data_IF_665727854424
#
_entry.id   IF_665727854424
#
_cell.length_a   1.000
_cell.length_b   1.000
_cell.length_c   1.000
_cell.angle_alpha   90.00
_cell.angle_beta   90.00
_cell.angle_gamma   90.00
#
_symmetry.space_group_name_H-M   'P 1'
#
loop_
_entity.id
_entity.type
_entity.pdbx_description
1 polymer ?
#
# COMPACT_ATOMS: atom_id res chain seq x y z
N UNK A 1 19.80 4.57 -8.56
CA UNK A 1 19.32 4.81 -7.02
C UNK A 1 18.31 4.36 -6.17
N UNK A 2 17.09 4.67 -6.83
CA UNK A 2 15.93 4.99 -6.53
C UNK A 2 14.77 3.31 -5.68
N UNK A 3 15.82 2.21 -6.17
CA UNK A 3 15.61 0.79 -5.45
C UNK A 3 15.79 0.87 -4.07
N UNK A 4 16.80 1.84 -3.22
CA UNK A 4 17.36 1.69 -1.98
C UNK A 4 16.17 1.80 -0.86
N UNK A 5 15.91 0.98 -0.11
CA UNK A 5 15.15 1.22 0.56
C UNK A 5 15.36 2.20 1.72
N UNK A 6 15.47 3.45 2.15
CA UNK A 6 16.05 4.52 2.37
C UNK A 6 15.29 4.43 4.17
N UNK A 7 14.21 4.15 4.58
CA UNK A 7 13.50 3.88 5.49
C UNK A 7 14.40 2.75 6.47
N UNK A 8 14.72 1.55 5.53
CA UNK A 8 15.76 0.28 6.34
C UNK A 8 16.82 0.73 6.32
N UNK A 9 17.69 2.18 6.09
CA UNK A 9 18.92 2.29 5.99
C UNK A 9 19.34 2.16 7.34
N UNK A 10 20.31 1.67 8.25
CA UNK A 10 20.80 1.44 9.24
C UNK A 10 22.28 2.63 9.59
N UNK A 11 22.22 3.33 10.32
CA UNK A 11 23.54 4.63 10.93
C UNK A 11 24.45 3.51 11.54
N UNK A 12 24.27 2.46 12.15
CA UNK A 12 25.25 1.93 13.46
C UNK A 12 24.59 2.04 14.60
N UNK A 13 23.54 2.89 14.92
CA UNK A 13 22.43 3.12 16.16
C UNK A 13 21.28 2.65 16.28
N UNK A 14 20.46 3.00 14.52
CA UNK A 14 19.27 2.47 14.19
C UNK A 14 18.93 3.12 12.91
N UNK A 15 17.79 2.63 12.41
CA UNK A 15 16.95 2.61 11.08
C UNK A 15 16.61 3.57 11.24
N UNK A 16 16.86 4.31 10.04
CA UNK A 16 16.91 5.64 9.12
C UNK A 16 14.60 6.20 10.06
N UNK A 17 14.07 5.04 9.26
CA UNK A 17 12.59 5.28 10.00
C UNK A 17 12.74 5.38 11.51
N UNK A 18 13.28 5.30 12.51
CA UNK A 18 13.07 5.53 13.52
C UNK A 18 13.21 6.87 14.21
N UNK A 19 13.47 7.59 13.01
CA UNK A 19 14.37 9.41 13.43
C UNK A 19 13.18 10.10 12.53
N UNK A 20 12.64 9.44 11.24
CA UNK A 20 12.63 10.01 10.57
C UNK A 20 10.97 9.69 9.72
N UNK A 21 9.89 10.26 9.19
CA UNK A 21 9.06 9.87 8.31
C UNK A 21 9.83 10.09 7.05
N UNK A 22 10.02 9.04 5.73
CA UNK A 22 10.42 8.58 5.12
C UNK A 22 9.71 8.32 3.76
N UNK A 23 10.09 9.38 2.45
CA UNK A 23 9.03 8.60 1.16
C UNK A 23 9.78 9.08 0.13
N UNK A 24 9.17 9.02 -1.60
CA UNK A 24 10.03 9.34 -2.44
C UNK A 24 9.14 10.24 -3.48
N UNK A 25 9.96 11.11 -3.92
CA UNK A 25 9.01 12.17 -4.91
C UNK A 25 10.12 11.52 -5.94
N UNK A 26 8.97 11.25 -6.61
CA UNK A 26 9.94 10.87 -8.52
C UNK A 26 10.58 11.84 -9.19
N UNK A 27 9.60 13.20 -8.97
CA UNK A 27 9.83 14.82 -9.36
C UNK A 27 9.54 15.75 -8.80
N UNK A 28 9.86 16.72 -8.35
CA UNK A 28 9.48 17.91 -7.50
C UNK A 28 8.55 19.10 -8.25
N UNK A 29 8.59 18.80 -9.93
CA UNK A 29 7.68 19.54 -10.82
C UNK A 29 6.41 18.53 -11.14
N UNK A 30 6.69 16.97 -11.00
CA UNK A 30 5.14 16.36 -11.24
C UNK A 30 4.23 15.84 -9.35
N UNK A 31 5.11 16.72 -9.07
CA UNK A 31 4.27 16.23 -7.51
C UNK A 31 3.38 17.39 -6.92
N UNK A 32 2.16 17.22 -6.79
CA UNK A 32 1.27 17.94 -6.36
C UNK A 32 1.08 17.90 -4.83
N UNK A 33 2.04 19.07 -3.94
CA UNK A 33 2.10 19.12 -2.76
C UNK A 33 1.12 20.20 -1.89
N UNK A 34 0.16 20.34 -2.38
CA UNK A 34 -1.06 20.31 -1.51
C UNK A 34 -1.47 19.37 -0.28
N UNK A 35 -1.65 19.89 0.59
CA UNK A 35 -2.14 19.09 1.92
C UNK A 35 -3.77 19.08 1.41
N UNK A 36 -4.19 17.75 1.62
CA UNK A 36 -6.03 17.59 1.75
C UNK A 36 -5.89 16.42 2.81
N UNK A 37 -6.90 16.59 4.01
CA UNK A 37 -6.83 15.80 5.14
C UNK A 37 -7.71 14.59 4.36
N UNK A 38 -7.43 13.54 4.53
CA UNK A 38 -8.24 12.56 4.40
C UNK A 38 -8.77 11.46 5.25
N UNK A 39 -9.04 12.46 6.60
CA UNK A 39 -9.01 11.38 7.86
C UNK A 39 -10.99 10.80 7.47
N UNK A 40 -11.67 11.61 6.78
CA UNK A 40 -12.54 11.16 6.57
C UNK A 40 -12.97 10.88 5.06
N UNK A 41 -12.23 10.36 4.73
CA UNK A 41 -11.98 9.57 2.79
C UNK A 41 -13.09 8.71 2.79
N UNK A 42 -13.85 9.07 1.74
CA UNK A 42 -14.18 7.97 1.38
C UNK A 42 -13.53 6.69 0.90
N UNK A 43 -13.46 5.36 1.12
CA UNK A 43 -12.63 4.21 0.50
C UNK A 43 -12.93 3.55 -0.44
N UNK A 44 -12.46 3.33 -1.77
CA UNK A 44 -13.12 2.37 -2.66
C UNK A 44 -11.68 1.12 -2.23
N UNK A 45 -12.52 -0.04 -1.82
CA UNK A 45 -11.30 -1.28 -1.61
C UNK A 45 -11.78 -2.06 -2.42
N UNK A 46 -10.67 -3.07 -3.24
CA UNK A 46 -11.20 -3.90 -3.86
C UNK A 46 -9.67 -5.03 -4.08
N UNK A 47 -10.49 -6.08 -4.04
CA UNK A 47 -8.96 -7.37 -3.76
C UNK A 47 -9.64 -8.77 -4.44
N UNK A 48 -8.36 -10.01 -4.64
CA UNK A 48 -9.01 -11.04 -5.15
C UNK A 48 -7.99 -11.43 -4.28
N UNK A 49 -8.79 -12.87 -3.46
CA UNK A 49 -8.30 -13.64 -2.60
C UNK A 49 -8.60 -15.44 -3.22
N UNK A 50 -9.22 -15.04 -4.62
CA UNK A 50 -9.17 -16.53 -5.01
C UNK A 50 -8.38 -16.45 -6.58
N UNK A 51 -7.45 -17.12 -6.86
CA UNK A 51 -7.56 -17.45 -8.87
C UNK A 51 -6.80 -18.70 -9.19
N UNK A 52 -6.98 -18.37 -10.24
CA UNK A 52 -7.16 -19.82 -11.51
C UNK A 52 -6.17 -20.60 -11.40
N UNK A 53 -4.84 -19.30 -11.98
CA UNK A 53 -3.48 -19.85 -12.11
C UNK A 53 -2.00 -19.48 -10.80
N UNK A 54 -2.46 -18.37 -10.16
CA UNK A 54 -1.65 -18.08 -8.69
C UNK A 54 -2.65 -18.86 -7.57
N UNK A 55 -1.27 -18.45 -6.61
CA UNK A 55 -1.46 -19.15 -5.07
C UNK A 55 -3.17 -17.96 -4.62
N UNK A 56 -3.51 -18.82 -3.50
CA UNK A 56 -4.85 -18.06 -3.01
C UNK A 56 -3.92 -17.09 -2.07
N UNK A 57 -4.99 -15.61 -1.99
CA UNK A 57 -4.58 -14.77 -0.62
C UNK A 57 -5.75 -14.67 -0.25
N UNK A 58 -5.34 -15.65 1.14
CA UNK A 58 -6.57 -15.84 1.84
C UNK A 58 -6.72 -14.65 2.93
N UNK A 59 -5.82 -13.89 2.89
CA UNK A 59 -5.88 -12.73 3.77
C UNK A 59 -6.71 -11.38 3.21
N UNK A 60 -6.59 -11.27 1.94
CA UNK A 60 -7.88 -9.74 1.41
C UNK A 60 -8.52 -9.79 1.85
N UNK A 61 -9.89 -10.74 2.36
CA UNK A 61 -11.12 -10.38 2.85
C UNK A 61 -10.61 -9.84 4.04
N UNK A 62 -9.79 -9.96 5.01
CA UNK A 62 -10.03 -9.83 6.18
C UNK A 62 -9.03 -8.40 6.05
N UNK A 63 -8.04 -8.22 5.41
CA UNK A 63 -7.37 -7.09 5.24
C UNK A 63 -8.75 -5.80 5.11
N UNK A 64 -9.59 -6.12 3.72
CA UNK A 64 -10.56 -5.04 3.38
C UNK A 64 -11.77 -4.77 4.61
N UNK A 65 -11.76 -5.93 5.30
CA UNK A 65 -12.83 -6.04 7.05
C UNK A 65 -12.34 -5.24 7.57
N UNK A 66 -10.92 -5.27 8.00
CA UNK A 66 -10.03 -4.56 9.04
C UNK A 66 -10.26 -3.24 8.51
N UNK A 67 -10.12 -2.85 7.60
CA UNK A 67 -10.35 -1.24 7.28
C UNK A 67 -11.55 -1.21 7.14
N UNK A 68 -12.40 -1.76 6.78
CA UNK A 68 -14.15 -1.13 6.70
C UNK A 68 -14.50 -0.91 7.89
N UNK A 69 -14.12 -1.74 9.02
CA UNK A 69 -14.48 -1.34 10.35
C UNK A 69 -13.74 -0.36 10.96
N UNK A 70 -13.16 0.36 10.39
CA UNK A 70 -12.42 2.10 11.14
C UNK A 70 -13.06 3.18 9.86
N UNK A 71 -13.30 2.52 8.67
CA UNK A 71 -13.34 3.79 7.74
C UNK A 71 -14.94 3.50 6.69
N UNK A 72 -14.98 4.24 6.20
CA UNK A 72 -16.28 4.54 5.55
C UNK A 72 -15.61 3.87 4.12
N UNK A 73 -15.95 2.95 3.99
CA UNK A 73 -15.06 1.96 2.78
C UNK A 73 -16.60 1.44 1.58
N UNK A 74 -16.65 1.46 0.44
CA UNK A 74 -17.47 0.79 -0.65
C UNK A 74 -16.35 -0.32 -1.24
N UNK A 75 -16.85 -1.81 -0.72
CA UNK A 75 -15.81 -2.72 -0.91
C UNK A 75 -16.21 -3.89 -1.89
N UNK A 76 -15.02 -4.34 -2.90
CA UNK A 76 -15.32 -5.65 -3.92
C UNK A 76 -14.78 -6.40 -3.88
N UNK A 77 -14.32 -7.85 -3.69
CA UNK A 77 -14.22 -8.99 -3.72
C UNK A 77 -14.34 -9.92 -4.77
N UNK A 78 -13.19 -10.26 -5.20
CA UNK A 78 -13.37 -11.70 -6.01
C UNK A 78 -13.78 -10.99 -7.19
N UNK A 79 -15.15 -11.99 -7.65
CA UNK A 79 -15.82 -11.76 -8.96
C UNK A 79 -16.10 -10.28 -9.41
N UNK A 80 -16.14 -9.74 -8.40
CA UNK A 80 -16.73 -8.00 -8.34
C UNK A 80 -15.35 -6.97 -8.48
N UNK A 81 -14.41 -7.89 -7.97
CA UNK A 81 -12.92 -6.96 -8.53
C UNK A 81 -12.67 -7.01 -9.73
N UNK A 82 -13.07 -6.27 -10.56
CA UNK A 82 -13.23 -6.03 -12.24
C UNK A 82 -12.29 -4.73 -12.48
N UNK A 83 -12.31 -5.12 -13.87
CA UNK A 83 -11.82 -3.78 -14.13
C UNK A 83 -12.74 -2.58 -14.61
N UNK A 84 -13.63 -2.84 -14.88
CA UNK A 84 -15.14 -2.38 -15.42
C UNK A 84 -15.63 -1.62 -14.06
N UNK A 85 -15.99 -2.54 -12.77
CA UNK A 85 -16.15 -1.99 -11.68
C UNK A 85 -15.48 -0.86 -11.19
N UNK A 86 -14.13 -1.06 -11.09
CA UNK A 86 -13.50 0.12 -10.01
C UNK A 86 -13.15 1.21 -11.34
N UNK A 87 -13.53 1.05 -12.55
CA UNK A 87 -14.08 2.64 -13.31
C UNK A 87 -15.56 2.77 -13.32
N UNK A 88 -16.29 2.52 -12.91
CA UNK A 88 -17.51 2.76 -12.83
C UNK A 88 -17.66 2.89 -11.51
N UNK A 89 -17.52 2.41 -10.24
CA UNK A 89 -17.18 3.43 -9.02
C UNK A 89 -16.30 4.30 -8.68
N UNK A 90 -15.43 4.58 -9.56
CA UNK A 90 -14.89 5.75 -9.50
C UNK A 90 -15.41 6.71 -10.67
N UNK A 91 -16.12 6.66 -11.44
CA UNK A 91 -16.90 7.75 -11.90
C UNK A 91 -18.17 8.21 -11.35
N UNK A 92 -18.74 7.08 -10.18
CA UNK A 92 -20.40 7.21 -9.61
C UNK A 92 -19.59 8.67 -8.45
N UNK A 93 -18.94 8.18 -8.03
CA UNK A 93 -18.02 9.02 -6.74
C UNK A 93 -16.98 9.45 -6.20
N UNK A 94 -16.67 10.55 -6.17
CA UNK A 94 -15.20 10.30 -5.37
C UNK A 94 -14.80 9.25 -4.47
N UNK A 95 -13.68 9.19 -4.58
CA UNK A 95 -13.03 8.25 -3.45
C UNK A 95 -11.51 8.80 -2.92
N UNK A 96 -11.10 9.41 -1.75
CA UNK A 96 -9.88 9.93 -1.59
C UNK A 96 -8.97 9.12 -1.49
N UNK A 97 -9.21 7.99 -1.51
CA UNK A 97 -8.25 6.60 -0.92
C UNK A 97 -8.99 5.40 -1.73
N UNK A 98 -8.06 5.12 -3.04
CA UNK A 98 -8.14 3.63 -3.22
C UNK A 98 -6.98 2.58 -2.72
N UNK A 99 -7.80 1.22 -2.34
CA UNK A 99 -6.69 0.27 -1.64
C UNK A 99 -6.94 -1.07 -2.82
N UNK A 100 -6.23 -1.46 -3.38
CA UNK A 100 -6.26 -2.40 -3.95
C UNK A 100 -5.05 -3.72 -3.41
N UNK A 101 -6.24 -4.92 -3.32
CA UNK A 101 -5.31 -6.16 -2.53
C UNK A 101 -5.21 -7.59 -3.49
N UNK A 102 -4.12 -7.59 -4.03
CA UNK A 102 -4.03 -8.70 -4.72
C UNK A 102 -2.77 -8.99 -5.45
N UNK A 103 -2.69 -10.01 -6.17
CA UNK A 103 -1.33 -10.13 -7.19
C UNK A 103 -0.36 -8.78 -7.85
N UNK A 104 0.78 -8.64 -7.82
CA UNK A 104 0.73 -8.31 -8.94
C UNK A 104 2.34 -8.29 -9.37
N UNK A 105 2.65 -7.87 -10.35
CA UNK A 105 4.07 -8.50 -11.03
C UNK A 105 4.51 -7.54 -11.97
N UNK A 106 5.66 -7.07 -11.21
CA UNK A 106 6.81 -6.17 -12.31
C UNK A 106 7.63 -6.91 -12.87
N UNK A 107 7.62 -7.03 -14.37
CA UNK A 107 8.31 -7.53 -15.23
C UNK A 107 9.54 -6.59 -16.10
N UNK A 108 10.38 -6.83 -15.89
CA UNK A 108 11.53 -5.79 -16.95
C UNK A 108 11.42 -5.96 -18.28
N UNK A 109 11.33 -5.13 -18.67
CA UNK A 109 11.22 -4.72 -20.17
C UNK A 109 9.90 -4.41 -20.85
N UNK A 110 9.56 -4.68 -21.88
CA UNK A 110 8.45 -3.73 -22.27
C UNK A 110 6.97 -3.57 -20.82
N UNK A 111 6.35 -2.29 -20.42
CA UNK A 111 5.49 -1.96 -19.71
C UNK A 111 4.22 -2.90 -19.71
N UNK A 112 3.94 -3.54 -20.81
CA UNK A 112 2.82 -4.71 -21.23
C UNK A 112 3.05 -5.82 -20.06
N UNK A 113 4.08 -6.10 -19.95
CA UNK A 113 4.77 -7.60 -19.31
C UNK A 113 4.48 -7.36 -17.93
N UNK A 114 4.45 -5.85 -17.01
CA UNK A 114 4.21 -5.62 -15.55
C UNK A 114 2.51 -5.68 -15.65
N UNK A 115 1.75 -6.23 -14.55
CA UNK A 115 0.60 -6.48 -14.61
C UNK A 115 -0.24 -6.22 -13.07
N UNK A 116 -0.94 -5.49 -12.86
CA UNK A 116 -1.84 -6.03 -11.46
C UNK A 116 -2.85 -6.72 -11.74
N UNK A 117 -2.98 -7.92 -11.39
CA UNK A 117 -4.31 -9.20 -11.54
C UNK A 117 -5.25 -8.54 -10.87
N UNK A 118 -6.74 -8.90 -11.66
CA UNK A 118 -7.80 -8.20 -11.40
C UNK A 118 -8.97 -9.89 -11.67
N UNK A 119 -9.46 -10.18 -11.27
CA UNK A 119 -10.59 -10.84 -11.28
C UNK A 119 -10.52 -11.58 -12.69
N UNK A 120 -10.90 -10.55 -13.66
CA UNK A 120 -11.49 -10.86 -15.11
C UNK A 120 -10.50 -10.71 -15.99
N UNK A 121 -9.69 -9.84 -15.20
CA UNK A 121 -8.35 -9.82 -16.63
C UNK A 121 -7.09 -9.28 -15.24
N UNK A 122 -5.56 -9.12 -15.99
CA UNK A 122 -4.39 -8.07 -15.80
C UNK A 122 -4.50 -6.85 -16.14
N UNK A 123 -4.57 -6.07 -15.27
CA UNK A 123 -3.93 -4.32 -15.43
C UNK A 123 -3.31 -4.83 -15.72
N UNK A 124 -2.49 -3.81 -17.05
CA UNK A 124 -0.93 -3.57 -17.27
C UNK A 124 -0.69 -1.98 -16.79
N UNK A 125 1.08 -1.81 -17.01
CA UNK A 125 1.14 -0.71 -16.40
C UNK A 125 0.89 0.33 -17.37
N UNK A 126 0.73 0.24 -18.36
CA UNK A 126 0.24 1.12 -19.34
C UNK A 126 -1.35 1.45 -19.30
N UNK A 127 -1.75 0.94 -18.66
CA UNK A 127 -3.48 1.26 -19.00
C UNK A 127 -3.77 1.87 -17.40
N UNK A 128 -2.76 2.31 -16.46
CA UNK A 128 -3.10 2.81 -15.37
C UNK A 128 -3.26 4.28 -15.52
N UNK A 129 -2.67 4.54 -16.73
CA UNK A 129 -3.28 6.26 -16.83
C UNK A 129 -4.72 6.32 -17.49
N UNK A 130 -5.35 5.18 -17.89
CA UNK A 130 -6.74 5.68 -18.04
C UNK A 130 -7.72 4.88 -17.52
N UNK A 131 -7.47 5.12 -16.01
CA UNK A 131 -8.31 5.01 -15.26
C UNK A 131 -8.94 5.74 -14.27
N UNK A 132 -8.22 7.15 -14.95
CA UNK A 132 -9.35 8.51 -14.39
C UNK A 132 -8.94 8.96 -12.75
N UNK A 133 -7.84 8.57 -12.46
CA UNK A 133 -7.26 8.66 -10.82
C UNK A 133 -7.01 10.32 -10.29
N UNK A 134 -7.30 11.15 -11.75
CA UNK A 134 -6.60 12.28 -11.64
C UNK A 134 -8.13 12.94 -11.35
N UNK A 135 -9.04 12.91 -11.65
CA UNK A 135 -10.56 13.65 -11.48
C UNK A 135 -11.70 13.12 -10.67
N UNK A 136 -11.78 13.44 -9.75
CA UNK A 136 -10.82 14.28 -8.39
C UNK A 136 -9.40 13.63 -8.43
N UNK A 137 -8.45 13.96 -8.08
CA UNK A 137 -7.13 13.64 -7.52
C UNK A 137 -7.76 12.05 -6.54
N UNK A 138 -7.21 11.11 -6.75
CA UNK A 138 -7.33 10.57 -6.02
C UNK A 138 -5.42 10.74 -4.58
N UNK A 139 -6.10 10.95 -3.42
CA UNK A 139 -5.38 11.35 -2.39
C UNK A 139 -4.35 10.35 -1.95
N UNK A 140 -4.97 8.99 -1.64
CA UNK A 140 -3.85 8.03 -1.29
C UNK A 140 -4.22 6.60 -2.34
N UNK A 141 -3.10 6.31 -3.36
CA UNK A 141 -3.43 4.84 -3.88
C UNK A 141 -2.68 3.89 -2.66
N UNK A 142 -3.58 2.70 -2.31
CA UNK A 142 -2.86 2.12 -1.70
C UNK A 142 -2.67 0.41 -2.48
N UNK A 143 -1.67 0.06 -2.65
CA UNK A 143 -1.39 -0.94 -3.26
C UNK A 143 -0.65 -2.48 -2.63
N UNK A 144 -1.70 -2.73 -2.17
CA UNK A 144 -1.32 -4.07 -1.44
C UNK A 144 -1.05 -5.43 -1.87
N UNK A 145 -0.61 -5.32 -3.03
CA UNK A 145 0.28 -6.26 -3.55
C UNK A 145 1.96 -6.31 -4.32
N UNK A 146 2.70 -7.44 -4.13
CA UNK A 146 3.90 -7.79 -4.50
C UNK A 146 4.34 -6.77 -5.78
N UNK A 147 6.00 -6.52 -5.35
CA UNK A 147 6.41 -5.69 -6.12
C UNK A 147 6.10 -4.04 -6.89
N UNK A 148 5.05 -3.73 -6.22
CA UNK A 148 4.49 -2.52 -7.19
C UNK A 148 4.92 -0.98 -7.15
N UNK A 149 6.15 -1.24 -6.23
CA UNK A 149 7.06 -0.02 -6.68
C UNK A 149 8.50 -0.43 -7.26
N UNK A 150 8.55 -1.39 -8.03
CA UNK A 150 9.82 -1.92 -8.44
C UNK A 150 9.67 -1.50 -9.83
N UNK A 151 10.61 -0.61 -10.63
CA UNK A 151 11.02 -0.02 -11.63
C UNK A 151 12.31 -0.21 -12.19
N UNK A 152 12.25 0.73 -14.05
CA UNK A 152 12.75 0.22 -14.63
C UNK A 152 12.87 1.89 -15.38
N UNK A 153 14.20 2.14 -16.20
CA UNK A 153 14.37 3.05 -16.92
C UNK A 153 13.05 3.71 -17.41
N UNK A 154 12.03 3.04 -18.15
CA UNK A 154 11.30 3.01 -18.81
C UNK A 154 9.56 3.36 -17.68
N UNK A 155 10.14 2.97 -16.30
CA UNK A 155 8.54 3.23 -15.85
C UNK A 155 9.62 3.33 -14.39
N UNK A 156 9.81 3.96 -13.67
CA UNK A 156 10.20 4.75 -13.00
C UNK A 156 9.25 4.13 -11.64
N UNK A 157 9.99 3.91 -10.22
CA UNK A 157 9.13 3.02 -9.77
C UNK A 157 7.65 2.68 -9.94
N UNK A 158 7.55 1.69 -11.03
CA UNK A 158 6.37 0.86 -11.61
C UNK A 158 5.28 1.74 -11.52
N UNK A 159 4.38 1.14 -11.01
CA UNK A 159 2.39 1.09 -10.82
C UNK A 159 2.50 2.48 -9.86
N UNK A 160 3.60 2.35 -8.78
CA UNK A 160 3.13 3.42 -7.85
C UNK A 160 3.62 4.77 -8.30
N UNK A 161 4.88 4.74 -9.80
CA UNK A 161 4.90 5.95 -10.31
C UNK A 161 4.38 6.34 -10.90
N UNK A 162 3.95 5.91 -12.32
CA UNK A 162 2.93 5.79 -12.65
C UNK A 162 1.59 6.06 -12.29
N UNK A 163 1.32 5.88 -11.39
CA UNK A 163 -0.05 6.44 -10.76
C UNK A 163 0.34 8.00 -10.50
N UNK A 164 1.57 7.92 -9.72
CA UNK A 164 1.86 9.77 -9.47
C UNK A 164 1.64 10.42 -10.85
N UNK A 165 2.09 9.66 -11.82
CA UNK A 165 2.94 10.47 -12.96
C UNK A 165 1.27 10.90 -13.37
N UNK A 166 0.55 9.82 -13.41
CA UNK A 166 -1.40 10.04 -14.00
C UNK A 166 -2.12 10.93 -13.42
N UNK A 167 -1.25 11.73 -11.82
CA UNK A 167 -1.77 12.49 -11.32
C UNK A 167 -3.06 12.00 -9.85
N UNK A 168 -2.08 10.81 -9.22
CA UNK A 168 -2.30 10.43 -7.91
C UNK A 168 -1.94 11.06 -7.10
N UNK A 169 -1.89 11.84 -5.56
CA UNK A 169 -1.71 12.91 -5.16
C UNK A 169 -0.20 11.78 -4.21
N UNK A 170 -0.19 10.82 -4.21
CA UNK A 170 0.40 9.85 -3.52
C UNK A 170 -0.18 8.12 -3.20
N UNK A 171 1.07 7.65 -3.22
CA UNK A 171 0.94 5.93 -3.09
C UNK A 171 1.72 5.63 -2.49
N UNK A 172 1.08 4.08 -1.78
CA UNK A 172 2.25 3.23 -0.58
C UNK A 172 1.94 1.83 -2.16
N UNK A 173 3.23 1.24 -2.09
CA UNK A 173 3.72 0.06 -3.06
C UNK A 173 4.65 -0.60 -2.35
N UNK A 174 5.30 -1.81 -2.38
CA UNK A 174 5.99 -2.63 -2.22
C UNK A 174 7.14 -2.52 -3.01
N UNK A 175 8.51 -2.79 -2.74
CA UNK A 175 9.68 -2.88 -3.05
C UNK A 175 9.90 -4.47 -3.90
N UNK A 176 9.25 -5.31 -2.65
CA UNK A 176 9.57 -7.11 -2.65
C UNK A 176 8.36 -7.49 -2.78
N UNK A 177 8.55 -9.05 -2.77
CA UNK A 177 7.28 -9.86 -2.12
C UNK A 177 6.88 -9.71 -1.01
N UNK A 178 5.78 -9.54 -0.15
CA UNK A 178 5.09 -9.27 0.82
C UNK A 178 4.48 -10.92 1.22
N UNK A 179 4.73 -11.20 2.51
CA UNK A 179 3.35 -12.14 2.69
C UNK A 179 2.18 -11.94 2.91
N UNK A 180 1.45 -12.35 2.47
CA UNK A 180 -0.35 -12.06 2.28
C UNK A 180 -0.54 -11.96 3.94
N UNK A 181 0.06 -12.68 5.45
CA UNK A 181 -0.52 -12.47 6.66
C UNK A 181 0.62 -11.33 7.09
N UNK A 182 1.49 -10.99 6.21
CA UNK A 182 2.24 -9.78 6.70
C UNK A 182 1.76 -8.60 6.39
N UNK A 183 0.96 -8.42 5.03
CA UNK A 183 0.00 -6.99 4.84
C UNK A 183 -0.67 -7.04 5.44
N UNK A 184 -1.51 -8.10 5.72
CA UNK A 184 -2.95 -8.05 6.70
C UNK A 184 -2.39 -7.05 7.79
N UNK A 185 -1.37 -7.65 8.79
CA UNK A 185 -0.90 -6.45 9.55
C UNK A 185 -0.83 -5.23 9.60
N UNK A 186 0.65 -5.24 8.48
CA UNK A 186 0.40 -4.04 8.35
C UNK A 186 -0.37 -2.72 7.80
N UNK A 187 -1.16 -3.35 6.68
CA UNK A 187 -2.33 -2.28 6.49
C UNK A 187 -3.66 -1.84 8.04
N UNK A 188 -4.09 -3.38 8.33
CA UNK A 188 -4.62 -2.81 9.04
C UNK A 188 -4.22 -1.55 10.47
N UNK A 189 -3.02 -1.56 11.01
CA UNK A 189 -2.34 -0.72 11.43
C UNK A 189 -2.17 0.69 11.32
N UNK A 190 -1.89 0.34 9.38
CA UNK A 190 -1.50 1.37 8.54
C UNK A 190 -2.91 2.27 8.91
N UNK A 191 -3.95 1.77 8.60
CA UNK A 191 -4.94 2.67 8.61
C UNK A 191 -5.76 2.76 9.96
N UNK A 192 -5.39 2.75 10.95
CA UNK A 192 -5.14 2.85 12.56
C UNK A 192 -4.81 4.22 12.74
N UNK A 193 -2.99 4.37 12.29
CA UNK A 193 -2.48 5.34 12.64
C UNK A 193 -2.81 6.49 11.61
N UNK A 194 -3.60 6.48 10.40
CA UNK A 194 -3.79 6.95 9.24
C UNK A 194 -5.10 8.01 9.60
N UNK A 195 -5.73 7.74 10.53
CA UNK A 195 -6.52 8.49 11.23
C UNK A 195 -6.20 9.48 11.88
N UNK A 196 -4.79 9.55 13.10
CA UNK A 196 -4.32 10.20 13.67
C UNK A 196 -2.91 10.67 13.69
N UNK A 197 -2.44 10.51 12.29
CA UNK A 197 -1.19 10.73 11.94
C UNK A 197 -1.44 12.01 11.02
N UNK A 198 -0.50 13.31 11.27
CA UNK A 198 -0.82 14.34 10.43
C UNK A 198 -0.34 14.41 8.77
N UNK A 199 0.15 13.41 8.46
CA UNK A 199 0.56 12.81 7.22
C UNK A 199 0.97 11.38 7.01
N UNK A 200 0.60 11.53 5.49
CA UNK A 200 0.71 9.91 4.90
C UNK A 200 2.26 8.89 5.86
N UNK A 201 2.73 9.78 5.38
CA UNK A 201 4.72 9.09 5.76
C UNK A 201 4.37 8.51 7.20
N UNK A 202 3.85 9.78 8.22
CA UNK A 202 4.28 9.46 9.61
C UNK A 202 3.03 8.72 9.98
N UNK A 203 1.93 7.87 9.24
CA UNK A 203 1.18 7.40 9.30
C UNK A 203 2.15 5.58 9.42
N UNK A 204 2.86 5.54 8.03
CA UNK A 204 3.51 4.18 7.42
C UNK A 204 4.98 4.16 8.61
N UNK A 205 5.33 5.28 8.90
CA UNK A 205 6.53 4.97 10.08
C UNK A 205 5.50 4.83 11.34
N UNK A 206 4.90 5.22 11.64
CA UNK A 206 4.53 4.89 13.39
C UNK A 206 3.80 3.42 13.25
N UNK A 207 3.38 2.72 11.64
CA UNK A 207 3.26 1.33 11.82
C UNK A 207 4.93 0.24 11.49
N UNK A 208 5.66 1.37 10.65
CA UNK A 208 7.02 0.26 10.71
C UNK A 208 7.64 0.45 12.00
N UNK A 209 7.88 1.31 12.94
CA UNK A 209 7.57 1.29 14.45
C UNK A 209 7.12 0.67 14.89
N UNK A 210 5.98 -0.21 14.90
CA UNK A 210 4.95 -1.20 15.82
C UNK A 210 5.17 -2.54 15.53
N UNK A 211 6.00 -2.49 14.28
CA UNK A 211 6.63 -3.78 13.49
C UNK A 211 7.98 -4.04 14.29
N UNK A 212 8.65 -3.12 14.23
CA UNK A 212 10.27 -3.11 14.44
C UNK A 212 10.40 -3.01 16.36
N UNK A 213 9.10 -3.03 17.10
CA UNK A 213 8.90 -3.00 18.32
C UNK A 213 8.69 -3.80 19.23
N UNK A 214 8.11 -4.82 18.23
CA UNK A 214 7.27 -6.26 18.58
C UNK A 214 5.67 -5.75 19.26
N UNK A 215 5.24 -4.34 18.68
CA UNK A 215 4.30 -3.68 19.78
C UNK A 215 3.15 -4.40 18.79
N UNK A 216 3.41 -5.43 17.46
CA UNK A 216 2.49 -5.56 16.60
C UNK A 216 3.27 -6.67 15.77
N UNK A 217 2.00 -7.96 16.41
CA UNK A 217 2.61 -9.20 15.66
C UNK A 217 2.14 -10.09 15.38
N UNK A 218 1.91 -10.83 14.26
CA UNK A 218 1.13 -11.52 13.57
C UNK A 218 1.14 -13.03 14.07
N UNK A 219 -0.25 -13.88 14.64
CA UNK A 219 -0.36 -15.09 15.71
C UNK A 219 -1.65 -15.65 14.69
N UNK A 220 -1.46 -16.73 14.13
CA UNK A 220 -2.77 -17.40 13.51
C UNK A 220 -3.71 -16.21 12.99
N UNK A 221 -2.54 -16.64 12.25
CA UNK A 221 -3.51 -14.98 10.61
C UNK A 221 -4.20 -14.01 11.62
N UNK A 222 -4.27 -13.35 12.74
CA UNK A 222 -4.42 -12.77 13.26
C UNK A 222 -3.59 -11.68 13.83
N UNK A 223 -3.75 -9.75 13.63
CA UNK A 223 -2.72 -9.40 13.95
C UNK A 223 -2.85 -8.76 15.54
N UNK A 224 -1.99 -9.23 16.40
CA UNK A 224 -2.09 -9.23 17.89
C UNK A 224 -1.25 -7.80 18.06
N UNK A 225 -1.98 -7.01 19.25
CA UNK A 225 -1.09 -6.10 19.60
C UNK A 225 -0.54 -6.30 20.88
N UNK A 226 0.63 -6.23 21.24
CA UNK A 226 1.63 -6.71 22.65
C UNK A 226 0.52 -5.50 23.75
N UNK A 227 0.36 -4.54 23.37
CA UNK A 227 -0.01 -3.08 24.23
C UNK A 227 -1.51 -3.19 24.76
N UNK A 228 -2.33 -4.16 23.81
CA UNK A 228 -3.58 -4.31 24.27
C UNK A 228 -3.83 -6.44 24.77
N UNK A 229 -2.82 -6.91 24.48
CA UNK A 229 -2.48 -8.15 25.18
C UNK A 229 -1.35 -7.88 26.62
N UNK A 230 -1.94 -7.61 27.49
CA UNK A 230 -0.82 -8.08 28.65
C UNK A 230 -0.73 -9.22 28.81
N UNK A 231 0.82 -9.52 28.50
CA UNK A 231 1.14 -11.02 28.46
C UNK A 231 3.26 -10.96 28.29
N UNK A 232 3.81 -11.23 29.62
CA UNK A 232 5.24 -11.89 29.60
C UNK A 232 6.33 -12.02 28.41
N UNK A 233 7.53 -12.26 28.95
CA UNK A 233 8.58 -11.24 28.20
C UNK A 233 9.34 -12.49 27.45
N UNK A 234 9.02 -13.18 26.92
CA UNK A 234 9.62 -14.25 25.57
C UNK A 234 9.07 -14.16 24.52
N UNK A 235 9.65 -13.05 23.13
CA UNK A 235 9.33 -13.12 21.95
C UNK A 235 10.74 -13.76 20.89
N UNK A 236 9.97 -14.64 20.10
CA UNK A 236 11.28 -15.19 19.33
C UNK A 236 11.68 -14.28 18.09
N UNK A 237 12.80 -14.18 18.00
CA UNK A 237 13.74 -13.49 16.88
C UNK A 237 13.48 -13.71 15.35
N UNK A 238 12.52 -14.09 14.74
CA UNK A 238 12.07 -14.13 13.61
C UNK A 238 10.80 -12.91 13.34
N UNK A 239 11.04 -12.25 14.04
CA UNK A 239 10.06 -10.94 13.87
C UNK A 239 10.78 -9.85 13.50
N UNK A 240 12.15 -9.95 13.12
CA UNK A 240 12.72 -8.50 12.45
C UNK A 240 12.81 -8.64 11.20
N UNK A 241 12.32 -9.17 10.58
CA UNK A 241 12.26 -9.18 8.79
C UNK A 241 10.88 -8.21 8.15
N UNK A 242 11.11 -7.11 8.32
CA UNK A 242 10.46 -5.81 7.39
C UNK A 242 10.27 -5.98 6.03
N UNK A 243 9.19 -6.35 5.68
CA UNK A 243 8.91 -6.39 3.90
C UNK A 243 9.66 -5.11 3.82
N UNK A 244 10.50 -4.02 3.22
CA UNK A 244 10.43 -2.69 2.74
C UNK A 244 9.54 -2.21 1.74
N UNK A 245 8.19 -1.40 2.45
CA UNK A 245 6.80 -0.84 1.63
C UNK A 245 7.52 0.87 1.29
N UNK A 246 7.13 1.76 0.65
CA UNK A 246 7.46 2.47 0.53
C UNK A 246 6.07 3.87 0.38
N UNK A 247 6.39 4.81 0.69
CA UNK A 247 5.14 5.77 0.22
C UNK A 247 5.89 6.45 -1.06
N UNK A 248 5.40 6.56 -1.96
CA UNK A 248 5.87 7.62 -3.27
C UNK A 248 4.32 8.50 -3.59
N UNK A 249 5.29 9.78 -2.89
CA UNK A 249 4.16 11.02 -3.15
C UNK A 249 5.69 11.97 -2.34
N UNK A 250 4.27 13.59 -2.02
CA UNK A 250 5.36 14.12 -1.89
C UNK A 250 5.55 14.07 0.00
N UNK A 251 6.49 14.17 0.53
CA UNK A 251 6.80 14.30 1.83
C UNK A 251 6.70 15.86 2.43
N UNK A 252 4.91 15.92 3.10
CA UNK A 252 4.83 17.39 3.41
C UNK A 252 5.79 17.33 4.70
N UNK A 253 6.88 17.79 4.32
CA UNK A 253 7.49 18.96 6.03
C UNK A 253 6.91 19.51 6.90
#
# INVERSE_FOLDING_TARGET
>A
MRSLPFAALHDGKGFLVERYSVGLMPSLSLTDTRFVDIKNAQILAMGSSRFKEQQPLPGVPQEINAISNQWKVRAFLNENFTLDNLKTQRRQQPFGIIHLATHAEFLAGSLNNSYIQLSDTKLRLDQVRQLGWNKPPVELLVLSACRTALGNEDAELGFAGLAVQSGVKSAIASLWYVSDTGTLGLMQDFYEQLKTSPIKAEALRRTQLAFIKGDIFIENNQVRNAKKIILSPQQPMWLKKISPILIIGPLLL
#
